data_IF_965962875412
#
_entry.id   IF_965962875412
#
_cell.length_a   1.000
_cell.length_b   1.000
_cell.length_c   1.000
_cell.angle_alpha   90.00
_cell.angle_beta   90.00
_cell.angle_gamma   90.00
#
_symmetry.space_group_name_H-M   'P 1'
#
loop_
_entity.id
_entity.type
_entity.pdbx_description
1 polymer ?
#
# COMPACT_ATOMS: atom_id res chain seq x y z
N UNK A 1 -27.35 26.28 -5.86
CA UNK A 1 -26.96 26.88 -4.71
C UNK A 1 -26.65 26.10 -3.58
N UNK A 2 -27.89 24.84 -2.92
CA UNK A 2 -27.97 24.41 -2.28
C UNK A 2 -26.57 23.37 -2.20
N UNK A 3 -26.51 22.59 -3.32
CA UNK A 3 -25.49 21.51 -3.58
C UNK A 3 -23.76 22.18 -2.94
N UNK A 4 -23.57 23.57 -2.96
CA UNK A 4 -22.54 23.77 -2.79
C UNK A 4 -22.42 23.76 -1.20
N UNK A 5 -23.82 24.42 -0.81
CA UNK A 5 -23.85 24.62 0.58
C UNK A 5 -23.08 22.99 1.71
N UNK A 6 -24.31 21.68 0.90
CA UNK A 6 -24.01 20.64 1.41
C UNK A 6 -22.43 20.02 1.29
N UNK A 7 -21.74 20.16 0.31
CA UNK A 7 -20.07 19.78 -0.44
C UNK A 7 -19.17 20.93 0.86
N UNK A 8 -19.61 22.19 1.54
CA UNK A 8 -18.86 22.63 2.50
C UNK A 8 -18.73 21.64 3.85
N UNK A 9 -20.14 21.80 3.86
CA UNK A 9 -20.50 21.29 5.67
C UNK A 9 -19.86 20.01 5.68
N UNK A 10 -20.07 19.20 4.42
CA UNK A 10 -19.08 17.70 4.35
C UNK A 10 -17.62 17.50 4.87
N UNK A 11 -16.60 18.86 3.90
CA UNK A 11 -15.76 19.16 4.23
C UNK A 11 -15.24 19.67 5.38
N UNK A 12 -15.89 20.41 6.25
CA UNK A 12 -15.59 20.65 7.58
C UNK A 12 -15.85 19.18 8.28
N UNK A 13 -16.59 18.44 8.42
CA UNK A 13 -16.96 17.59 9.15
C UNK A 13 -15.96 16.12 9.11
N UNK A 14 -15.30 15.97 7.45
CA UNK A 14 -14.13 15.27 6.98
C UNK A 14 -12.66 15.71 7.37
N UNK A 15 -12.82 15.44 8.88
CA UNK A 15 -11.01 15.93 9.28
C UNK A 15 -10.54 14.13 9.18
N UNK A 16 -10.98 13.25 8.19
CA UNK A 16 -10.56 11.74 8.57
C UNK A 16 -9.14 11.87 7.12
N UNK A 17 -8.69 11.31 7.34
CA UNK A 17 -7.26 11.21 6.48
C UNK A 17 -8.26 10.36 5.08
N UNK A 18 -8.00 10.96 3.82
CA UNK A 18 -7.93 10.28 2.37
C UNK A 18 -8.28 8.97 2.38
N UNK A 19 -7.44 7.79 3.24
CA UNK A 19 -7.86 6.61 2.90
C UNK A 19 -9.22 6.27 3.82
N UNK A 20 -9.58 6.95 5.07
CA UNK A 20 -10.32 6.04 5.83
C UNK A 20 -11.72 6.81 5.02
N UNK A 21 -11.79 8.22 4.62
CA UNK A 21 -12.43 8.32 3.89
C UNK A 21 -13.18 7.39 2.54
N UNK A 22 -12.01 7.27 2.00
CA UNK A 22 -12.36 6.45 0.65
C UNK A 22 -13.20 4.87 1.38
N UNK A 23 -12.36 4.19 2.27
CA UNK A 23 -12.93 2.99 2.99
C UNK A 23 -14.51 3.28 3.53
N UNK A 24 -14.31 4.11 3.99
CA UNK A 24 -16.07 4.79 4.48
C UNK A 24 -16.93 4.83 3.53
N UNK A 25 -16.85 5.30 2.02
CA UNK A 25 -17.23 5.53 1.08
C UNK A 25 -17.49 4.67 0.29
N UNK A 26 -16.36 3.43 -0.09
CA UNK A 26 -16.55 2.56 -0.29
C UNK A 26 -17.53 1.58 0.35
N UNK A 27 -17.05 1.54 1.63
CA UNK A 27 -18.02 0.28 2.18
C UNK A 27 -19.62 0.78 2.29
N UNK A 28 -20.02 1.51 2.19
CA UNK A 28 -21.38 2.48 1.86
C UNK A 28 -21.91 1.99 0.46
N UNK A 29 -21.07 2.67 -0.46
CA UNK A 29 -21.29 2.11 -1.67
C UNK A 29 -21.44 0.31 -2.36
N UNK A 30 -20.83 -0.37 -1.15
CA UNK A 30 -20.39 -1.74 -1.22
C UNK A 30 -21.84 -2.52 -1.07
N UNK A 31 -22.11 -2.01 0.23
CA UNK A 31 -23.52 -2.43 0.45
C UNK A 31 -24.91 -2.47 0.01
N UNK A 32 -25.16 -1.71 -0.96
CA UNK A 32 -25.77 -1.25 -1.90
C UNK A 32 -25.82 -2.38 -3.18
N UNK A 33 -26.94 -3.39 -3.61
CA UNK A 33 -26.86 -4.13 -4.52
C UNK A 33 -26.05 -3.77 -5.98
N UNK A 34 -26.67 -2.28 -6.40
CA UNK A 34 -26.61 -2.08 -7.42
C UNK A 34 -25.10 -1.46 -7.64
N UNK A 35 -24.13 -0.96 -6.57
CA UNK A 35 -23.08 -0.60 -6.81
C UNK A 35 -21.85 -1.46 -6.55
N UNK A 36 -22.08 -2.57 -5.40
CA UNK A 36 -21.76 -3.12 -5.04
C UNK A 36 -20.65 -4.07 -5.91
N UNK A 37 -20.70 -4.07 -7.12
CA UNK A 37 -19.51 -4.68 -8.28
C UNK A 37 -18.80 -3.73 -8.53
N UNK A 38 -18.76 -2.11 -8.49
CA UNK A 38 -18.08 -1.13 -8.68
C UNK A 38 -17.01 -0.41 -7.94
N UNK A 39 -17.32 -0.80 -6.61
CA UNK A 39 -16.57 -0.49 -5.54
C UNK A 39 -15.42 -1.19 -4.68
N UNK A 40 -14.53 -1.69 -5.42
CA UNK A 40 -13.73 -2.91 -4.63
C UNK A 40 -13.01 -2.54 -3.44
N UNK A 41 -13.28 -2.62 -2.24
CA UNK A 41 -12.77 -2.34 -1.05
C UNK A 41 -11.50 -2.66 -0.75
N UNK A 42 -10.57 -1.34 -1.09
CA UNK A 42 -9.57 -0.99 -1.08
C UNK A 42 -8.57 -2.43 -0.32
N UNK A 43 -8.42 -2.63 0.84
CA UNK A 43 -8.29 -3.89 1.42
C UNK A 43 -7.87 -5.16 1.00
N UNK A 44 -9.30 -5.31 -0.08
CA UNK A 44 -9.22 -6.51 -0.72
C UNK A 44 -8.73 -6.09 -2.15
N UNK A 45 -8.26 -4.55 -2.75
CA UNK A 45 -7.09 -4.62 -3.63
C UNK A 45 -6.31 -4.48 -3.34
N UNK A 46 -5.84 -4.15 -2.47
CA UNK A 46 -4.22 -4.12 -1.50
C UNK A 46 -3.90 -5.65 -1.57
N UNK A 47 -4.83 -6.69 -0.66
CA UNK A 47 -4.66 -8.28 -0.31
C UNK A 47 -3.87 -8.49 -1.58
N UNK A 48 -4.92 -8.44 -2.60
CA UNK A 48 -4.60 -9.25 -3.80
C UNK A 48 -3.31 -8.91 -4.57
N UNK A 49 -2.94 -7.29 -4.79
CA UNK A 49 -1.87 -6.89 -5.38
C UNK A 49 -0.53 -6.95 -4.67
N UNK A 50 -0.50 -7.14 -3.11
CA UNK A 50 0.54 -7.33 -2.86
C UNK A 50 1.12 -9.00 -2.15
N UNK A 51 -0.58 -9.11 -1.94
CA UNK A 51 -0.25 -11.01 -1.09
C UNK A 51 0.06 -12.05 -1.97
N UNK A 52 0.70 -11.56 -3.33
CA UNK A 52 1.24 -12.79 -4.46
C UNK A 52 2.49 -12.09 -4.51
N UNK A 53 2.91 -10.91 -4.17
CA UNK A 53 3.97 -9.74 -4.14
C UNK A 53 4.74 -10.69 -2.93
N UNK A 54 4.15 -10.72 -1.73
CA UNK A 54 4.78 -10.99 -0.46
C UNK A 54 5.44 -12.40 -0.64
N UNK A 55 4.87 -13.16 -1.23
CA UNK A 55 5.21 -14.34 -1.58
C UNK A 55 6.15 -15.03 -2.33
N UNK A 56 6.23 -13.66 -3.51
CA UNK A 56 7.21 -13.65 -4.44
C UNK A 56 8.79 -13.80 -3.78
N UNK A 57 8.86 -12.52 -2.85
CA UNK A 57 9.45 -11.25 -2.43
C UNK A 57 9.77 -11.32 -1.29
N UNK A 58 10.09 -12.11 -0.33
CA UNK A 58 10.19 -12.97 1.37
C UNK A 58 10.72 -11.31 1.86
N UNK A 59 10.22 -10.60 3.24
CA UNK A 59 10.87 -9.79 3.92
C UNK A 59 11.97 -9.47 3.71
N UNK A 60 12.65 -8.50 3.41
CA UNK A 60 14.08 -8.15 3.93
C UNK A 60 14.58 -8.30 5.13
N UNK A 61 15.33 -8.70 5.83
CA UNK A 61 15.72 -9.04 7.20
C UNK A 61 15.84 -7.58 7.47
N UNK A 62 15.89 -7.85 8.73
CA UNK A 62 15.26 -5.83 9.94
C UNK A 62 16.91 -5.64 9.99
N UNK A 63 17.81 -6.13 10.13
CA UNK A 63 19.16 -5.98 10.16
C UNK A 63 19.99 -6.44 9.17
N UNK A 64 20.97 -5.30 8.83
CA UNK A 64 22.02 -5.59 7.28
C UNK A 64 22.79 -6.63 7.81
N UNK A 65 23.43 -6.67 8.52
CA UNK A 65 24.22 -7.92 8.80
C UNK A 65 23.50 -9.50 8.52
N UNK A 66 21.66 -9.22 8.85
CA UNK A 66 21.21 -10.73 8.48
C UNK A 66 21.09 -10.68 7.03
N UNK A 67 22.00 -9.56 6.26
CA UNK A 67 21.52 -9.74 4.62
C UNK A 67 22.54 -10.49 3.89
N UNK A 68 22.23 -12.14 3.92
CA UNK A 68 22.87 -12.75 3.28
C UNK A 68 23.14 -12.55 1.51
N UNK A 69 24.60 -11.72 1.31
CA UNK A 69 24.44 -11.23 -0.10
C UNK A 69 25.58 -12.68 -0.97
N UNK A 70 25.04 -13.42 -1.92
CA UNK A 70 25.92 -14.55 -2.55
C UNK A 70 27.55 -13.73 -2.61
N UNK A 71 28.63 -14.79 -2.73
CA UNK A 71 29.82 -13.89 -2.99
C UNK A 71 30.20 -13.56 -4.47
N UNK A 72 29.77 -13.72 -5.13
CA UNK A 72 29.68 -13.26 -6.68
C UNK A 72 29.17 -11.99 -6.52
N UNK A 73 28.79 -11.46 -5.76
CA UNK A 73 28.00 -10.23 -5.80
C UNK A 73 28.30 -9.47 -4.50
N UNK A 74 29.45 -10.06 -3.54
CA UNK A 74 30.24 -9.32 -3.08
C UNK A 74 31.64 -8.39 -3.21
N UNK A 75 31.94 -8.35 -4.54
CA UNK A 75 32.71 -7.85 -5.34
C UNK A 75 32.43 -6.87 -6.45
N UNK A 76 33.01 -6.22 -6.53
CA UNK A 76 33.28 -5.02 -7.85
C UNK A 76 33.60 -5.46 -8.76
N UNK A 77 33.43 -4.68 -10.07
CA UNK A 77 33.85 -5.37 -11.41
C UNK A 77 35.48 -5.22 -10.80
N UNK A 78 35.77 -3.95 -10.19
CA UNK A 78 37.67 -3.79 -9.87
C UNK A 78 37.73 -5.01 -8.58
N UNK A 79 36.83 -5.74 -8.22
CA UNK A 79 37.78 -6.58 -7.33
C UNK A 79 37.69 -6.20 -6.00
N UNK A 80 36.90 -5.18 -5.47
CA UNK A 80 36.86 -4.85 -4.38
C UNK A 80 35.46 -5.12 -3.61
N UNK A 81 35.30 -4.80 -2.28
CA UNK A 81 34.73 -5.63 -1.40
C UNK A 81 33.08 -4.95 -1.55
N UNK A 82 32.25 -5.06 -1.76
CA UNK A 82 30.91 -4.40 -1.75
C UNK A 82 30.88 -3.80 -0.15
N UNK A 83 30.79 -2.31 -0.30
CA UNK A 83 30.26 -2.15 1.24
C UNK A 83 28.71 -1.99 1.83
N UNK A 84 28.46 -2.71 1.51
CA UNK A 84 26.96 -3.30 1.94
C UNK A 84 26.89 -4.54 2.89
N UNK A 85 27.94 -5.44 2.86
CA UNK A 85 28.62 -6.40 2.98
C UNK A 85 29.33 -6.55 4.31
N UNK A 86 29.39 -5.29 4.95
CA UNK A 86 30.69 -5.17 5.88
C UNK A 86 29.71 -5.08 6.95
#
# INVERSE_FOLDING_TARGET
>A
MEKRAVLAQRSAEETKPIPAIYDEEASAASAEPSTSGHFPLFRRVRAAMYGHRAKRFPRLPEHRHDLVIPDQFKTTKSGEDFLLCQ
#
